data_IF_116848642957
#
_entry.id   IF_116848642957
#
_cell.length_a   1.000
_cell.length_b   1.000
_cell.length_c   1.000
_cell.angle_alpha   90.00
_cell.angle_beta   90.00
_cell.angle_gamma   90.00
#
_symmetry.space_group_name_H-M   'P 1'
#
loop_
_entity.id
_entity.type
_entity.pdbx_description
1 polymer ?
#
# COMPACT_ATOMS: atom_id res chain seq x y z
N UNK A 1 29.25 -25.77 -0.68
CA UNK A 1 28.07 -25.42 0.38
C UNK A 1 26.30 -25.19 -0.09
N UNK A 2 25.70 -26.02 -0.89
CA UNK A 2 24.49 -25.70 -1.31
C UNK A 2 23.59 -26.47 -0.92
N UNK A 3 23.70 -27.59 -0.05
CA UNK A 3 22.65 -28.98 0.50
C UNK A 3 21.95 -28.49 1.83
N UNK A 4 22.35 -27.07 2.39
CA UNK A 4 21.27 -27.06 3.53
C UNK A 4 20.64 -25.95 3.33
N UNK A 5 20.28 -25.61 2.68
CA UNK A 5 19.12 -24.54 2.18
C UNK A 5 17.41 -25.23 2.55
N UNK A 6 17.51 -25.89 1.63
CA UNK A 6 16.27 -27.47 1.22
C UNK A 6 15.81 -27.89 2.61
N UNK A 7 16.31 -28.09 3.81
CA UNK A 7 15.37 -28.32 5.17
C UNK A 7 14.97 -27.78 5.86
N UNK A 8 15.84 -26.78 5.71
CA UNK A 8 15.07 -25.32 6.33
C UNK A 8 13.94 -23.78 5.83
N UNK A 9 13.55 -24.72 4.76
CA UNK A 9 11.99 -24.06 3.72
C UNK A 9 11.55 -25.23 3.88
N UNK A 10 11.80 -26.61 4.34
CA UNK A 10 10.54 -27.56 4.11
C UNK A 10 10.05 -27.55 5.98
N UNK A 11 10.81 -27.21 6.95
CA UNK A 11 10.73 -27.18 8.19
C UNK A 11 9.86 -26.16 8.40
N UNK A 12 10.57 -24.68 7.85
CA UNK A 12 9.45 -23.80 7.99
C UNK A 12 8.27 -23.92 7.74
N UNK A 13 7.92 -24.99 6.13
CA UNK A 13 6.37 -24.92 5.86
C UNK A 13 5.42 -26.04 6.30
N UNK A 14 5.98 -26.88 7.64
CA UNK A 14 5.39 -27.77 8.08
C UNK A 14 4.81 -27.16 9.60
N UNK A 15 5.93 -26.16 9.91
CA UNK A 15 5.31 -25.43 11.23
C UNK A 15 4.28 -24.36 11.21
N UNK A 16 4.01 -24.09 9.61
CA UNK A 16 2.55 -23.41 9.12
C UNK A 16 1.19 -23.72 9.08
N UNK A 17 1.25 -25.30 8.91
CA UNK A 17 0.16 -26.25 8.91
C UNK A 17 -0.82 -26.60 9.96
N UNK A 18 0.23 -26.33 11.12
CA UNK A 18 -0.71 -27.30 12.45
C UNK A 18 -2.21 -26.36 12.95
N UNK A 19 -1.95 -24.94 12.41
CA UNK A 19 -3.18 -24.29 13.09
C UNK A 19 -4.25 -23.47 11.98
N UNK A 20 -4.87 -24.33 11.92
CA UNK A 20 -6.22 -23.93 10.85
C UNK A 20 -7.62 -23.95 11.76
N UNK A 21 -7.59 -23.25 12.95
CA UNK A 21 -9.04 -22.68 13.14
C UNK A 21 -9.71 -21.65 12.54
N UNK A 22 -9.83 -21.68 11.58
CA UNK A 22 -10.94 -20.50 10.50
C UNK A 22 -11.53 -19.32 11.11
N UNK A 23 -10.95 -18.09 11.19
CA UNK A 23 -11.19 -16.79 11.42
C UNK A 23 -10.53 -15.59 11.07
N UNK A 24 -10.06 -16.62 9.50
CA UNK A 24 -9.00 -15.60 8.86
C UNK A 24 -9.64 -14.11 8.42
N UNK A 25 -10.66 -13.55 8.35
CA UNK A 25 -11.35 -12.32 8.45
C UNK A 25 -10.21 -10.58 9.05
N UNK A 26 -9.86 -10.24 8.28
CA UNK A 26 -9.45 -9.10 8.83
C UNK A 26 -10.99 -8.42 9.44
N UNK A 27 -10.46 -7.89 10.99
CA UNK A 27 -11.37 -7.82 11.91
C UNK A 27 -12.88 -7.01 11.29
N UNK A 28 -12.27 -5.87 10.64
CA UNK A 28 -13.64 -5.36 10.40
C UNK A 28 -13.90 -5.28 8.57
N UNK A 29 -15.31 -4.74 8.04
CA UNK A 29 -15.17 -4.75 6.78
C UNK A 29 -15.07 -3.55 6.19
N UNK A 30 -15.25 -2.24 6.69
CA UNK A 30 -14.99 -1.07 6.02
C UNK A 30 -14.32 -0.40 7.20
N UNK A 31 -13.61 0.30 6.67
CA UNK A 31 -12.46 1.56 7.15
C UNK A 31 -12.40 3.02 6.25
N UNK A 32 -12.08 4.30 6.62
CA UNK A 32 -12.29 5.13 6.02
C UNK A 32 -10.98 5.81 6.95
N UNK A 33 -10.12 6.67 5.63
CA UNK A 33 -8.99 7.25 6.69
C UNK A 33 -7.98 7.93 6.47
N UNK A 34 -6.86 8.38 6.83
CA UNK A 34 -6.02 9.00 5.82
C UNK A 34 -4.96 8.26 5.40
N UNK A 35 -4.29 8.13 4.40
CA UNK A 35 -2.69 7.68 4.29
C UNK A 35 -1.55 8.75 3.74
N UNK A 36 -0.61 8.10 4.02
CA UNK A 36 0.75 8.91 4.12
C UNK A 36 1.46 8.03 3.11
N UNK A 37 2.24 8.49 1.94
CA UNK A 37 3.19 7.58 0.95
C UNK A 37 4.22 8.89 1.14
N UNK A 38 5.41 7.61 1.55
CA UNK A 38 7.07 8.14 2.08
C UNK A 38 7.72 7.42 0.88
N UNK A 39 8.64 8.05 0.38
CA UNK A 39 9.85 7.70 -0.61
C UNK A 39 10.69 8.63 -0.85
N UNK A 40 11.46 8.40 -2.40
CA UNK A 40 12.38 9.08 -3.02
C UNK A 40 11.53 10.44 -3.81
N UNK A 41 11.40 11.20 -2.99
CA UNK A 41 10.33 12.46 -3.41
C UNK A 41 9.43 13.25 -3.03
N UNK A 42 8.55 13.46 -3.00
CA UNK A 42 7.54 14.44 -2.53
C UNK A 42 6.58 13.29 -1.03
N UNK A 43 6.46 13.88 -0.09
CA UNK A 43 5.24 12.70 0.71
C UNK A 43 3.73 13.54 0.16
N UNK A 44 2.99 12.34 -0.20
CA UNK A 44 2.00 12.66 -0.48
C UNK A 44 0.82 12.02 0.34
N UNK A 45 0.03 12.78 0.68
CA UNK A 45 -0.94 12.32 1.57
C UNK A 45 -2.83 12.62 1.13
N UNK A 46 -3.73 11.63 1.59
CA UNK A 46 -4.89 12.48 1.87
C UNK A 46 -5.80 11.14 1.95
N UNK A 47 -7.43 11.24 1.58
CA UNK A 47 -8.31 10.11 2.16
C UNK A 47 -8.36 9.04 1.62
N UNK A 48 -8.56 7.47 1.98
CA UNK A 48 -8.38 6.15 1.84
C UNK A 48 -9.33 5.35 1.90
N UNK A 49 -10.24 4.68 1.88
CA UNK A 49 -11.36 3.91 2.15
C UNK A 49 -10.99 2.39 1.65
N UNK A 50 -10.90 1.38 2.96
CA UNK A 50 -10.64 -0.10 2.75
C UNK A 50 -12.08 -0.99 2.64
N UNK A 51 -11.96 -1.55 2.12
CA UNK A 51 -13.08 -2.42 2.17
C UNK A 51 -12.76 -4.18 1.87
N UNK A 52 -12.79 -5.31 2.72
CA UNK A 52 -12.93 -6.05 2.81
C UNK A 52 -14.21 -7.27 2.39
N UNK A 53 -14.00 -8.24 1.44
CA UNK A 53 -15.23 -8.52 1.17
C UNK A 53 -15.42 -10.08 1.85
N UNK A 54 -14.86 -10.17 2.74
CA UNK A 54 -15.26 -11.34 3.57
C UNK A 54 -13.55 -12.54 2.76
N UNK A 55 -13.51 -13.51 4.02
CA UNK A 55 -11.66 -14.11 3.59
C UNK A 55 -11.04 -13.72 3.64
N UNK A 56 -10.01 -13.41 2.97
CA UNK A 56 -8.83 -12.70 3.05
C UNK A 56 -8.89 -11.53 2.20
N UNK A 57 -9.56 -11.27 1.22
CA UNK A 57 -9.96 -10.25 -0.06
C UNK A 57 -10.34 -8.87 0.69
N UNK A 58 -9.57 -8.24 0.30
CA UNK A 58 -9.97 -6.49 0.54
C UNK A 58 -9.27 -5.69 -0.67
N UNK A 59 -9.97 -4.24 -1.16
CA UNK A 59 -9.76 -3.69 -1.83
C UNK A 59 -9.41 -2.22 -0.97
N UNK A 60 -8.32 -1.24 -1.81
CA UNK A 60 -8.19 -0.08 -0.82
C UNK A 60 -7.94 0.72 -2.08
N UNK A 61 -9.01 2.09 -1.80
CA UNK A 61 -8.82 3.22 -3.11
C UNK A 61 -8.81 4.30 -1.96
N UNK A 62 -7.34 4.90 -2.79
CA UNK A 62 -6.84 6.45 -2.08
C UNK A 62 -6.67 7.50 -3.41
N UNK A 63 -6.83 8.43 -2.38
CA UNK A 63 -6.92 10.02 -3.60
C UNK A 63 -5.72 10.38 -2.26
N UNK A 64 -4.26 10.90 -3.33
CA UNK A 64 -3.22 11.40 -2.16
C UNK A 64 -2.76 12.37 -2.84
N UNK A 65 -2.47 13.49 -2.55
CA UNK A 65 -1.64 15.16 -2.59
C UNK A 65 -0.48 14.91 -2.59
N UNK A 66 0.08 16.21 -3.11
CA UNK A 66 1.50 16.81 -3.12
C UNK A 66 1.60 18.11 -3.58
N UNK A 67 2.34 18.75 -3.90
CA UNK A 67 2.50 20.22 -4.32
C UNK A 67 2.87 19.46 -6.07
N UNK A 68 1.76 19.98 -6.85
CA UNK A 68 1.36 19.59 -8.35
C UNK A 68 1.33 18.49 -8.40
N UNK A 69 0.81 17.58 -7.47
CA UNK A 69 0.53 16.56 -8.23
C UNK A 69 -0.78 15.69 -7.47
N UNK A 70 -1.65 14.75 -7.74
CA UNK A 70 -2.45 13.98 -7.21
C UNK A 70 -2.71 12.81 -7.61
N UNK A 71 -2.85 11.77 -7.06
CA UNK A 71 -2.60 10.62 -7.26
C UNK A 71 -4.21 10.15 -6.79
N UNK A 72 -4.44 8.72 -7.53
CA UNK A 72 -5.81 8.23 -7.69
C UNK A 72 -5.25 6.96 -7.78
N UNK A 73 -5.78 5.97 -6.72
CA UNK A 73 -4.91 4.85 -6.49
C UNK A 73 -5.99 3.41 -6.15
N UNK A 74 -5.73 2.51 -6.87
CA UNK A 74 -7.15 1.25 -6.13
C UNK A 74 -6.01 -0.29 -6.29
N UNK A 75 -5.78 -0.78 -4.74
CA UNK A 75 -5.29 -1.76 -4.46
C UNK A 75 -5.82 -2.78 -4.24
N UNK A 76 -5.75 -3.66 -4.71
CA UNK A 76 -6.22 -4.87 -4.39
C UNK A 76 -5.29 -6.05 -3.16
N UNK A 77 -5.47 -6.24 -1.88
CA UNK A 77 -4.46 -7.12 -1.29
C UNK A 77 -5.26 -8.74 -0.80
N UNK A 78 -4.46 -10.12 -0.65
CA UNK A 78 -4.82 -10.75 0.04
C UNK A 78 -4.06 -10.13 1.63
N UNK A 79 -5.06 -10.62 2.58
CA UNK A 79 -4.79 -9.86 4.24
C UNK A 79 -4.67 -11.24 5.06
N UNK A 80 -4.19 -12.03 5.75
CA UNK A 80 -4.03 -12.62 6.82
C UNK A 80 -3.33 -12.22 8.17
N UNK A 81 -4.14 -12.66 9.58
CA UNK A 81 -3.74 -12.61 10.86
C UNK A 81 -2.85 -13.27 11.22
N UNK A 82 -2.00 -12.53 11.86
CA UNK A 82 -0.40 -13.20 12.22
C UNK A 82 -0.80 -13.76 13.51
N UNK A 83 -0.70 -15.50 13.87
CA UNK A 83 -1.16 -16.14 14.94
C UNK A 83 -0.78 -16.15 15.91
N UNK A 84 -1.55 -15.85 16.81
CA UNK A 84 -0.87 -15.06 18.57
C UNK A 84 -0.58 -13.28 18.49
N UNK A 85 -0.75 -12.98 17.29
CA UNK A 85 -1.38 -11.49 17.75
C UNK A 85 -2.46 -10.46 17.50
N UNK A 86 -3.08 -10.39 18.45
CA UNK A 86 -4.85 -10.27 18.56
C UNK A 86 -5.03 -8.52 17.84
N UNK A 87 -5.58 -8.74 17.04
CA UNK A 87 -5.52 -7.12 15.80
C UNK A 87 -4.72 -7.09 14.89
N UNK A 88 -3.25 -7.93 14.56
CA UNK A 88 -2.65 -7.59 13.49
C UNK A 88 -2.72 -8.47 12.77
N UNK A 89 -2.51 -8.20 11.48
CA UNK A 89 -2.29 -8.80 9.87
C UNK A 89 -1.31 -8.53 9.22
N UNK A 90 -0.99 -9.44 8.36
CA UNK A 90 0.36 -9.01 7.33
C UNK A 90 -0.94 -9.24 6.09
N UNK A 91 -0.24 -8.42 4.93
CA UNK A 91 -0.97 -8.56 3.07
C UNK A 91 -0.25 -8.37 2.66
N UNK A 92 -0.40 -8.76 1.48
CA UNK A 92 0.14 -8.87 -0.10
C UNK A 92 -1.01 -8.26 -0.71
N UNK A 93 -0.28 -7.29 -1.80
CA UNK A 93 -0.95 -6.92 -2.83
C UNK A 93 -0.68 -6.18 -3.90
N UNK A 94 -1.45 -5.82 -4.83
CA UNK A 94 -1.24 -4.53 -6.20
C UNK A 94 -2.11 -3.98 -6.52
N UNK A 95 -1.82 -2.87 -6.90
CA UNK A 95 -3.22 -1.76 -7.27
C UNK A 95 -2.62 -1.08 -8.70
N UNK A 96 -3.21 -0.89 -9.61
CA UNK A 96 -2.97 0.67 -10.83
C UNK A 96 -3.61 1.90 -10.01
N UNK A 97 -1.96 2.72 -10.28
CA UNK A 97 -2.37 4.22 -9.99
C UNK A 97 -1.91 5.39 -10.89
N UNK A 98 -2.55 6.34 -10.96
CA UNK A 98 -2.85 7.64 -11.66
C UNK A 98 -2.64 8.57 -11.10
N UNK A 99 -1.42 9.38 -11.71
CA UNK A 99 -1.34 10.22 -11.26
C UNK A 99 -1.35 11.53 -12.27
N UNK A 100 -1.74 12.53 -11.14
CA UNK A 100 -1.85 13.90 -12.47
C UNK A 100 -1.24 15.20 -12.11
N UNK A 101 0.20 15.28 -13.18
CA UNK A 101 0.92 16.39 -12.32
C UNK A 101 0.91 17.29 -13.28
N UNK A 102 1.15 18.70 -12.75
CA UNK A 102 0.41 20.49 -13.16
C UNK A 102 1.79 20.74 -12.58
N UNK A 103 3.08 21.12 -13.72
CA UNK A 103 3.78 22.38 -13.12
C UNK A 103 3.57 23.68 -13.45
N UNK A 104 3.19 24.64 -12.43
CA UNK A 104 2.54 25.94 -12.66
C UNK A 104 3.78 26.28 -13.35
N UNK A 105 2.94 27.49 -14.60
CA UNK A 105 3.82 27.87 -15.54
C UNK A 105 5.25 29.23 -14.54
N UNK A 106 4.58 29.51 -13.39
CA UNK A 106 5.18 30.65 -12.88
C UNK A 106 6.64 30.27 -12.47
N UNK A 107 6.83 29.20 -12.53
CA UNK A 107 8.44 28.38 -12.27
C UNK A 107 9.73 28.67 -13.57
N UNK A 108 8.64 28.52 -14.61
CA UNK A 108 9.37 28.98 -15.62
C UNK A 108 10.26 30.30 -16.15
N UNK A 109 10.38 31.23 -15.39
CA UNK A 109 10.54 32.35 -15.55
C UNK A 109 12.65 32.16 -15.45
N UNK A 110 13.44 31.16 -14.58
CA UNK A 110 14.40 31.03 -14.46
C UNK A 110 15.18 29.64 -15.06
N UNK A 111 14.84 28.93 -15.17
CA UNK A 111 14.96 27.48 -15.77
C UNK A 111 14.72 26.90 -17.42
N UNK A 112 15.81 27.24 -18.52
CA UNK A 112 15.91 27.18 -19.87
C UNK A 112 15.77 25.43 -19.84
N UNK A 113 14.97 24.77 -19.33
CA UNK A 113 14.75 23.51 -19.48
C UNK A 113 13.23 23.34 -20.20
N UNK A 114 13.45 22.98 -21.96
CA UNK A 114 12.00 22.63 -22.44
C UNK A 114 11.74 21.07 -21.51
N UNK A 115 11.01 21.31 -21.28
CA UNK A 115 10.77 20.02 -20.26
C UNK A 115 9.45 20.19 -19.52
N UNK A 116 8.05 20.55 -19.02
CA UNK A 116 7.75 20.74 -18.21
C UNK A 116 5.78 21.05 -18.65
N UNK A 117 5.43 19.94 -18.77
CA UNK A 117 3.68 19.68 -19.08
C UNK A 117 3.70 19.26 -18.09
N UNK A 118 2.12 19.20 -17.99
CA UNK A 118 1.51 18.96 -17.16
C UNK A 118 1.01 17.29 -17.70
N UNK A 119 1.03 16.23 -17.01
CA UNK A 119 1.02 14.91 -17.56
C UNK A 119 0.00 13.90 -16.84
N UNK A 120 0.45 13.10 -17.57
CA UNK A 120 -0.82 12.05 -16.57
C UNK A 120 0.20 10.96 -16.62
N UNK A 121 0.68 9.85 -15.60
CA UNK A 121 1.50 8.86 -15.52
C UNK A 121 1.03 8.12 -14.96
N UNK A 122 1.07 6.49 -15.07
CA UNK A 122 0.31 5.26 -14.97
C UNK A 122 1.51 4.94 -13.80
N UNK A 123 1.06 3.79 -13.14
CA UNK A 123 1.78 2.98 -12.16
C UNK A 123 1.13 1.97 -12.10
N UNK A 124 1.82 0.72 -11.41
CA UNK A 124 1.15 -0.55 -11.13
C UNK A 124 2.11 -0.65 -9.74
N UNK A 125 1.66 -0.40 -8.23
CA UNK A 125 2.64 -0.55 -7.13
C UNK A 125 2.12 -1.99 -6.98
N UNK A 126 2.98 -2.75 -6.40
CA UNK A 126 2.67 -4.33 -5.51
C UNK A 126 3.25 -3.50 -3.74
N UNK A 127 2.37 -4.39 -2.74
CA UNK A 127 2.31 -3.67 -1.56
C UNK A 127 2.85 -5.01 -0.69
N UNK A 128 3.41 -5.00 0.12
CA UNK A 128 4.04 -5.79 1.13
C UNK A 128 3.38 -4.92 2.65
N UNK A 129 2.73 -5.41 3.72
CA UNK A 129 2.49 -5.03 4.65
C UNK A 129 1.70 -5.16 5.96
N UNK A 130 1.64 -4.49 6.89
CA UNK A 130 1.09 -4.93 8.16
C UNK A 130 -0.07 -4.28 8.84
N UNK A 131 -1.10 -4.47 8.78
CA UNK A 131 -2.37 -4.17 9.58
C UNK A 131 -2.56 -4.18 10.78
N UNK A 132 -2.51 -3.04 11.97
CA UNK A 132 -3.14 -3.22 13.15
C UNK A 132 -4.54 -2.81 13.54
N UNK A 133 -5.59 -3.42 13.73
CA UNK A 133 -6.55 -2.86 14.59
C UNK A 133 -6.32 -2.98 16.08
N UNK A 134 -7.07 -2.25 16.51
CA UNK A 134 -7.07 -2.10 17.62
C UNK A 134 -8.32 -2.53 18.50
N UNK A 135 -7.98 -3.76 19.51
CA UNK A 135 -9.50 -4.46 19.54
C UNK A 135 -10.15 -3.93 20.11
N UNK A 136 -10.17 -2.75 20.90
CA UNK A 136 -11.35 -1.80 22.04
C UNK A 136 -11.45 -0.81 21.20
N UNK A 137 -11.34 -0.37 19.92
CA UNK A 137 -11.55 1.03 19.67
C UNK A 137 -11.53 0.57 18.04
N UNK A 138 -12.42 1.44 17.53
CA UNK A 138 -13.15 1.76 15.61
C UNK A 138 -11.80 2.38 15.18
N UNK A 139 -10.71 1.57 15.45
CA UNK A 139 -9.17 2.43 15.05
C UNK A 139 -8.60 1.73 14.80
N UNK A 140 -7.68 1.67 13.07
CA UNK A 140 -7.20 0.50 12.66
C UNK A 140 -5.86 1.55 12.10
N UNK A 141 -4.66 0.97 11.72
CA UNK A 141 -3.43 1.95 11.79
C UNK A 141 -2.56 0.51 10.13
N UNK A 142 -2.04 0.79 9.23
CA UNK A 142 -1.21 0.72 8.88
C UNK A 142 0.21 0.89 8.50
N UNK A 143 1.33 0.09 7.96
CA UNK A 143 2.46 0.48 7.17
C UNK A 143 3.23 -0.78 6.43
N UNK A 144 3.32 -0.03 4.96
CA UNK A 144 3.28 -0.90 3.87
C UNK A 144 4.70 -0.82 3.24
N UNK A 145 5.54 -1.48 2.51
CA UNK A 145 6.33 -1.24 1.40
C UNK A 145 5.20 -1.41 0.62
N UNK A 146 5.66 -0.50 -0.59
CA UNK A 146 4.55 -0.04 -1.84
C UNK A 146 5.80 0.52 -2.67
N UNK A 147 6.60 -0.39 -3.58
CA UNK A 147 7.68 0.18 -4.62
C UNK A 147 7.00 1.51 -5.93
N UNK A 148 7.27 2.38 -6.17
CA UNK A 148 6.68 2.97 -7.28
C UNK A 148 7.20 2.25 -8.49
N UNK A 149 6.36 1.47 -9.22
CA UNK A 149 6.65 0.68 -11.06
C UNK A 149 5.81 2.36 -11.87
N UNK A 150 6.57 3.38 -12.27
CA UNK A 150 5.80 3.91 -13.18
C UNK A 150 6.09 3.00 -14.53
N UNK A 151 5.20 3.14 -15.13
CA UNK A 151 4.83 2.36 -16.50
C UNK A 151 4.71 3.34 -17.80
N UNK A 152 4.51 4.87 -17.81
CA UNK A 152 4.36 5.42 -18.30
C UNK A 152 5.07 6.35 -18.79
N UNK A 153 5.54 7.24 -19.77
CA UNK A 153 6.66 8.54 -20.15
C UNK A 153 7.84 7.76 -20.27
N UNK A 154 8.11 7.88 -18.64
CA UNK A 154 9.86 7.35 -18.31
C UNK A 154 9.68 6.13 -17.14
N UNK A 155 9.47 4.81 -17.80
CA UNK A 155 9.19 3.70 -17.15
C UNK A 155 10.57 3.34 -16.28
N UNK A 156 9.98 3.32 -15.12
CA UNK A 156 10.73 3.07 -14.07
C UNK A 156 11.00 2.27 -12.57
N UNK A 157 11.52 1.78 -11.88
CA UNK A 157 11.14 0.94 -10.62
C UNK A 157 11.68 1.52 -9.70
N UNK A 158 11.16 2.55 -8.58
CA UNK A 158 11.34 2.83 -7.22
C UNK A 158 11.29 2.21 -5.98
N UNK A 159 12.41 1.21 -5.31
CA UNK A 159 12.06 0.58 -4.63
C UNK A 159 12.08 1.04 -2.77
N UNK A 160 11.97 2.58 -2.94
CA UNK A 160 12.41 3.48 -2.21
C UNK A 160 11.06 4.02 -0.89
N UNK A 161 9.74 3.35 -1.57
CA UNK A 161 8.49 4.01 -1.35
C UNK A 161 7.66 2.85 -0.19
N UNK A 162 6.82 3.84 0.39
CA UNK A 162 6.58 2.98 1.42
C UNK A 162 5.25 3.90 2.26
N UNK A 163 3.93 3.23 2.78
CA UNK A 163 2.69 3.79 2.79
C UNK A 163 2.54 3.75 4.76
N UNK A 164 2.45 4.80 5.31
CA UNK A 164 1.58 4.72 6.74
C UNK A 164 0.00 5.10 6.21
N UNK A 165 -1.09 4.62 7.34
CA UNK A 165 -1.97 5.22 7.24
C UNK A 165 -2.83 4.94 8.00
N UNK A 166 -4.03 5.88 8.73
CA UNK A 166 -4.91 5.34 9.75
C UNK A 166 -6.31 5.72 9.37
N UNK A 167 -6.98 4.33 10.10
CA UNK A 167 -8.51 4.36 9.32
C UNK A 167 -9.26 4.13 10.39
N UNK A 168 -9.89 5.00 10.25
CA UNK A 168 -11.41 4.53 11.56
C UNK A 168 -12.92 3.69 10.75
N UNK A 169 -12.86 2.45 11.52
CA UNK A 169 -13.50 1.22 11.25
C UNK A 169 -14.86 1.80 11.21
N UNK A 170 -15.42 1.41 10.28
CA UNK A 170 -17.12 1.12 10.06
C UNK A 170 -17.91 0.40 10.95
N UNK A 171 -18.77 0.86 11.70
CA UNK A 171 -19.66 -0.52 11.80
C UNK A 171 -20.42 -1.30 10.60
#
# INVERSE_FOLDING_TARGET
MKKVILPFLTLFTLLFAAHQKANAQTPYRTAIGLGIDLGDGETLFGPQIKHNFGGNDAVNAQVLFGDNITVLGVDYSYNKRIPGARGLSWYIGVGPQVSFIDYDKGYKKYHWKDGDDTHVDFAIRPALGLEFRIPSAPLAMHFDWKPWWNISHDVNFDPSSFSLGFKFVLK
#
